data_IF_519973781489
#
_entry.id   IF_519973781489
#
_cell.length_a   1.000
_cell.length_b   1.000
_cell.length_c   1.000
_cell.angle_alpha   90.00
_cell.angle_beta   90.00
_cell.angle_gamma   90.00
#
_symmetry.space_group_name_H-M   'P 1'
#
loop_
_entity.id
_entity.type
_entity.pdbx_description
1 polymer ?
#
# COMPACT_ATOMS: atom_id res chain seq x y z
N UNK A 1 -9.40 -1.32 34.44
CA UNK A 1 -9.37 -0.54 33.59
C UNK A 1 -9.95 -1.43 32.02
N UNK A 2 -10.59 -1.16 31.11
CA UNK A 2 -10.71 -2.39 30.02
C UNK A 2 -9.92 -1.78 28.94
N UNK A 3 -8.79 -2.76 28.37
CA UNK A 3 -7.95 -2.44 27.38
C UNK A 3 -8.76 -2.60 25.98
N UNK A 4 -9.06 -1.23 25.45
CA UNK A 4 -9.26 -1.12 24.55
C UNK A 4 -8.30 -0.87 23.11
N UNK A 5 -8.16 -1.71 21.93
CA UNK A 5 -7.37 -1.34 21.07
C UNK A 5 -7.66 -0.29 19.95
N UNK A 6 -6.69 0.53 20.13
CA UNK A 6 -6.77 1.72 19.30
C UNK A 6 -6.21 1.51 17.69
N UNK A 7 -7.40 1.10 16.48
CA UNK A 7 -6.23 0.88 15.57
C UNK A 7 -5.57 2.27 14.93
N UNK A 8 -4.99 3.46 15.78
CA UNK A 8 -4.96 4.68 15.22
C UNK A 8 -3.23 4.13 15.98
N UNK A 9 -3.39 4.11 17.19
CA UNK A 9 -1.90 3.33 17.68
C UNK A 9 -1.03 1.96 16.82
N UNK A 10 -2.06 1.49 16.39
CA UNK A 10 -1.46 0.22 15.69
C UNK A 10 -0.62 0.44 14.58
N UNK A 11 -1.47 1.45 13.70
CA UNK A 11 -1.44 1.93 12.63
C UNK A 11 0.00 2.72 12.80
N UNK A 12 0.36 3.47 13.53
CA UNK A 12 1.77 4.49 13.60
C UNK A 12 2.85 3.35 14.19
N UNK A 13 2.49 2.30 15.00
CA UNK A 13 3.27 1.78 15.78
C UNK A 13 3.81 0.87 14.49
N UNK A 14 3.53 0.34 13.44
CA UNK A 14 3.02 -0.46 12.03
C UNK A 14 3.97 0.40 10.86
N UNK A 15 3.77 1.49 10.85
CA UNK A 15 3.84 2.52 10.37
C UNK A 15 5.57 2.58 10.76
N UNK A 16 5.85 3.03 11.89
CA UNK A 16 7.14 3.24 12.64
C UNK A 16 8.31 1.97 12.14
N UNK A 17 7.83 0.61 12.70
CA UNK A 17 8.28 -0.49 12.58
C UNK A 17 8.78 -0.63 11.17
N UNK A 18 8.04 -0.21 10.00
CA UNK A 18 8.33 -0.40 8.82
C UNK A 18 9.58 0.46 8.32
N UNK A 19 9.55 1.92 8.85
CA UNK A 19 10.85 2.78 8.41
C UNK A 19 11.81 2.44 8.91
N UNK A 20 11.67 1.52 10.56
CA UNK A 20 12.81 1.16 11.31
C UNK A 20 13.79 -0.01 10.48
N UNK A 21 12.48 -0.62 9.59
CA UNK A 21 13.22 -1.78 9.16
C UNK A 21 13.73 -1.58 7.70
N UNK A 22 13.36 0.02 7.08
CA UNK A 22 14.02 0.44 6.21
C UNK A 22 15.38 1.05 6.46
N UNK A 23 15.24 1.90 7.79
CA UNK A 23 16.68 2.71 7.92
C UNK A 23 17.48 1.47 8.16
N UNK A 24 17.70 -0.16 8.79
CA UNK A 24 18.60 -1.50 8.85
C UNK A 24 18.44 -1.54 7.70
N UNK A 25 17.89 -1.79 6.59
CA UNK A 25 18.16 -2.14 5.18
C UNK A 25 19.44 -0.88 4.17
N UNK A 26 19.07 0.35 4.79
CA UNK A 26 19.95 1.30 4.15
C UNK A 26 21.31 1.83 4.78
N UNK A 27 21.53 1.08 6.82
CA UNK A 27 22.67 1.27 7.19
C UNK A 27 23.34 -0.13 6.33
N UNK A 28 22.86 -1.04 5.51
CA UNK A 28 23.64 -2.27 5.36
C UNK A 28 23.69 -2.33 3.55
N UNK A 29 23.52 -1.10 3.20
CA UNK A 29 23.00 -1.21 1.82
C UNK A 29 24.44 -1.22 1.06
N UNK A 30 25.70 0.01 1.44
CA UNK A 30 27.36 -0.98 0.65
C UNK A 30 27.65 -2.23 1.00
N UNK A 31 26.84 -3.10 1.94
CA UNK A 31 27.20 -4.60 1.69
C UNK A 31 26.81 -5.39 1.18
N UNK A 32 25.61 -4.81 0.07
CA UNK A 32 24.93 -5.55 -0.97
C UNK A 32 25.54 -5.43 -2.19
N UNK A 33 25.07 -6.89 -3.18
CA UNK A 33 25.75 -7.16 -4.17
C UNK A 33 25.49 -5.88 -5.19
N UNK A 34 26.13 -5.20 -6.44
CA UNK A 34 25.53 -4.18 -7.11
C UNK A 34 24.51 -4.41 -8.02
N UNK A 35 24.12 -5.66 -8.16
CA UNK A 35 23.02 -6.40 -9.17
C UNK A 35 21.70 -5.84 -8.20
N UNK A 36 21.82 -6.50 -6.45
CA UNK A 36 20.75 -6.17 -5.83
C UNK A 36 20.28 -4.61 -5.43
N UNK A 37 21.17 -3.82 -5.80
CA UNK A 37 21.25 -2.61 -5.53
C UNK A 37 20.08 -1.69 -6.23
N UNK A 38 20.10 -1.89 -7.58
CA UNK A 38 19.17 -1.26 -8.47
C UNK A 38 17.78 -1.65 -7.91
N UNK A 39 17.36 -3.05 -8.24
CA UNK A 39 16.06 -3.33 -7.70
C UNK A 39 15.70 -2.92 -5.91
N UNK A 40 16.56 -2.28 -4.93
CA UNK A 40 16.48 -1.74 -3.89
C UNK A 40 16.18 -0.68 -3.60
N UNK A 41 16.75 0.22 -4.23
CA UNK A 41 16.32 1.25 -4.07
C UNK A 41 14.51 1.88 -4.73
N UNK A 42 13.96 0.79 -5.57
CA UNK A 42 12.49 1.05 -5.65
C UNK A 42 11.81 0.70 -4.54
N UNK A 43 12.53 -0.28 -3.80
CA UNK A 43 11.97 -0.93 -2.23
C UNK A 43 12.56 -0.10 -1.52
N UNK A 44 13.49 0.43 -1.32
CA UNK A 44 13.55 1.20 -0.11
C UNK A 44 12.67 2.81 -0.15
N UNK A 45 12.69 3.13 -1.78
CA UNK A 45 11.55 4.17 -2.00
C UNK A 45 9.85 4.02 -1.58
N UNK A 46 9.93 2.79 -2.01
CA UNK A 46 8.55 2.12 -1.46
C UNK A 46 8.22 2.12 0.21
N UNK A 47 9.67 1.86 1.27
CA UNK A 47 9.30 1.42 2.63
C UNK A 47 9.49 3.23 2.85
N UNK A 48 9.83 4.17 2.15
CA UNK A 48 9.94 5.59 2.89
C UNK A 48 8.68 6.05 2.83
N UNK A 49 7.89 5.81 1.41
CA UNK A 49 6.78 6.32 1.22
C UNK A 49 5.36 5.81 1.68
N UNK A 50 5.85 4.45 2.38
CA UNK A 50 4.15 3.52 2.95
C UNK A 50 3.88 4.27 4.13
N UNK A 51 4.71 4.52 4.72
CA UNK A 51 4.43 4.25 6.52
C UNK A 51 3.89 5.87 6.55
N UNK A 52 4.17 6.93 5.15
CA UNK A 52 3.96 8.39 5.36
C UNK A 52 2.21 8.69 4.96
N UNK A 53 1.60 7.53 4.45
CA UNK A 53 0.47 7.14 4.19
C UNK A 53 -0.51 6.67 5.03
N UNK A 54 0.15 6.06 5.82
CA UNK A 54 -0.05 5.44 7.34
C UNK A 54 -0.24 6.57 8.30
N UNK A 55 0.43 7.49 8.44
CA UNK A 55 0.66 8.59 9.37
C UNK A 55 -0.08 9.50 8.88
N UNK A 56 -0.73 9.90 7.69
CA UNK A 56 -1.73 10.75 7.27
C UNK A 56 -3.09 9.94 7.57
N UNK A 57 -3.43 9.04 7.77
CA UNK A 57 -4.69 8.47 7.57
C UNK A 57 -5.06 8.33 9.34
N UNK A 58 -3.93 8.12 9.79
CA UNK A 58 -3.68 7.85 11.61
C UNK A 58 -4.13 9.56 11.94
N UNK A 59 -3.66 10.65 11.08
CA UNK A 59 -3.75 11.77 11.35
C UNK A 59 -5.44 12.44 11.00
N UNK A 60 -6.11 11.44 10.30
CA UNK A 60 -7.07 12.52 10.14
C UNK A 60 -8.17 12.33 11.37
N UNK A 61 -8.73 13.68 10.80
CA UNK A 61 -9.38 14.41 11.78
C UNK A 61 -8.78 15.32 13.06
N UNK A 62 -7.34 15.81 12.47
CA UNK A 62 -7.04 16.50 13.13
C UNK A 62 -5.84 17.60 12.04
N UNK A 63 -5.70 17.32 10.73
CA UNK A 63 -5.63 18.62 10.02
C UNK A 63 -6.77 18.58 8.56
N UNK A 64 -6.56 19.69 7.92
CA UNK A 64 -7.13 19.22 6.74
C UNK A 64 -7.74 17.92 5.60
N UNK A 65 -8.65 17.77 5.25
CA UNK A 65 -9.36 16.43 4.83
C UNK A 65 -8.19 16.53 3.55
N UNK A 66 -7.83 17.91 2.95
CA UNK A 66 -7.17 17.52 1.57
C UNK A 66 -6.06 17.17 1.95
N UNK A 67 -5.39 17.49 2.51
CA UNK A 67 -3.97 17.04 2.54
C UNK A 67 -3.40 16.12 2.74
N UNK A 68 -4.95 15.41 3.99
CA UNK A 68 -4.42 13.75 4.86
C UNK A 68 -5.12 12.76 3.87
N UNK A 69 -6.27 12.81 2.90
CA UNK A 69 -6.90 12.28 2.32
C UNK A 69 -6.18 12.00 0.62
N UNK A 70 -6.00 12.84 0.06
CA UNK A 70 -5.09 13.09 -1.45
C UNK A 70 -3.72 12.80 -1.12
N UNK A 71 -2.85 13.31 -0.17
CA UNK A 71 -1.12 12.69 -0.01
C UNK A 71 -1.63 11.13 0.86
N UNK A 72 -2.50 11.00 1.22
CA UNK A 72 -2.46 9.56 2.12
C UNK A 72 -2.45 8.38 1.29
N UNK A 73 -3.61 8.77 0.12
CA UNK A 73 -3.80 7.94 -0.83
C UNK A 73 -2.78 7.84 -1.65
N UNK A 74 -2.09 8.74 -2.22
CA UNK A 74 -1.25 8.85 -3.44
C UNK A 74 0.04 8.08 -2.68
N UNK A 75 0.45 8.23 -1.40
CA UNK A 75 1.63 7.70 -0.79
C UNK A 75 1.98 6.62 -0.71
N UNK A 76 0.85 5.85 -0.67
CA UNK A 76 0.39 4.61 -0.29
C UNK A 76 0.68 4.20 -1.95
N UNK A 77 -0.08 4.81 -2.68
CA UNK A 77 0.05 3.78 -4.26
C UNK A 77 1.13 3.93 -4.78
N UNK A 78 1.90 5.34 -4.27
CA UNK A 78 3.44 5.74 -4.98
C UNK A 78 4.24 4.40 -4.32
N UNK A 79 4.18 4.01 -2.84
CA UNK A 79 4.84 3.06 -2.54
C UNK A 79 4.28 1.77 -3.00
N UNK A 80 3.28 1.29 -3.42
CA UNK A 80 2.88 -0.14 -4.41
C UNK A 80 3.40 0.32 -5.59
N UNK A 81 3.59 1.11 -6.04
CA UNK A 81 3.96 1.39 -7.45
C UNK A 81 5.56 1.02 -6.85
N UNK A 82 6.12 1.59 -6.19
CA UNK A 82 8.24 1.65 -6.26
C UNK A 82 8.04 -0.19 -5.85
N UNK A 83 7.40 -0.99 -4.88
CA UNK A 83 7.58 -2.22 -4.95
C UNK A 83 7.20 -3.11 -5.93
N UNK A 84 6.33 -2.93 -6.89
CA UNK A 84 5.80 -3.61 -8.09
C UNK A 84 7.36 -3.09 -8.81
N UNK A 85 7.95 -1.83 -9.11
CA UNK A 85 8.90 -2.16 -10.08
C UNK A 85 10.36 -2.73 -9.25
N UNK A 86 10.40 -2.62 -7.89
CA UNK A 86 11.25 -3.49 -7.07
C UNK A 86 11.34 -4.61 -7.63
N UNK A 87 10.27 -5.80 -7.40
CA UNK A 87 9.68 -6.56 -7.75
C UNK A 87 10.42 -7.30 -9.68
N UNK A 88 9.85 -6.42 -10.26
CA UNK A 88 10.04 -6.79 -11.49
C UNK A 88 11.70 -6.11 -12.22
N UNK A 89 12.47 -5.45 -11.68
CA UNK A 89 13.66 -5.13 -12.10
C UNK A 89 14.63 -6.52 -10.87
N UNK A 90 14.10 -6.55 -10.00
CA UNK A 90 15.02 -8.11 -9.23
C UNK A 90 14.77 -9.18 -10.09
N UNK A 91 13.63 -9.33 -10.89
CA UNK A 91 13.57 -10.49 -11.98
C UNK A 91 13.78 -10.09 -13.15
N UNK A 92 13.74 -9.12 -13.87
CA UNK A 92 14.78 -9.01 -15.09
C UNK A 92 13.55 -8.73 -15.82
N UNK A 93 12.75 -8.22 -15.21
CA UNK A 93 10.84 -7.89 -15.96
C UNK A 93 10.98 -6.57 -16.59
N UNK A 94 10.34 -6.38 -17.49
CA UNK A 94 10.09 -5.22 -17.95
C UNK A 94 9.27 -4.08 -16.94
N UNK A 95 9.89 -2.87 -16.49
CA UNK A 95 10.08 -2.45 -15.32
C UNK A 95 8.10 -1.57 -15.50
N UNK A 96 7.48 -1.45 -15.91
CA UNK A 96 6.60 -0.60 -16.82
C UNK A 96 6.29 0.74 -16.02
N UNK A 97 7.38 1.43 -15.70
CA UNK A 97 7.16 2.60 -14.90
C UNK A 97 6.35 3.89 -15.38
N UNK A 98 5.91 4.16 -16.55
CA UNK A 98 5.01 4.83 -17.15
C UNK A 98 3.43 4.39 -16.63
N UNK A 99 2.96 3.44 -16.70
CA UNK A 99 1.90 2.77 -16.36
C UNK A 99 1.74 2.53 -15.05
N UNK A 100 2.67 2.14 -14.15
CA UNK A 100 2.43 2.23 -12.90
C UNK A 100 2.26 3.75 -12.33
N UNK A 101 2.92 4.70 -12.47
CA UNK A 101 3.03 6.10 -12.38
C UNK A 101 1.49 6.51 -12.38
N UNK A 102 1.00 6.12 -14.28
CA UNK A 102 -0.02 6.72 -14.53
C UNK A 102 -1.00 6.08 -13.24
N UNK A 103 -1.33 5.03 -12.89
CA UNK A 103 -2.23 4.24 -12.00
C UNK A 103 -1.85 5.19 -10.86
N UNK A 104 -0.59 5.33 -10.35
CA UNK A 104 -1.04 6.46 -8.92
C UNK A 104 -1.18 7.45 -8.78
N UNK A 105 -1.27 8.35 -10.77
CA UNK A 105 -1.62 9.42 -10.56
C UNK A 105 -3.11 9.56 -10.53
N UNK A 106 -3.87 8.61 -11.06
CA UNK A 106 -4.92 8.13 -11.02
C UNK A 106 -5.84 7.81 -9.36
N UNK A 107 -4.70 7.67 -8.81
CA UNK A 107 -5.38 6.92 -7.23
C UNK A 107 -5.36 8.55 -6.59
N UNK A 108 -4.45 9.45 -6.52
CA UNK A 108 -4.21 10.12 -6.10
C UNK A 108 -5.73 11.47 -6.94
N UNK A 109 -5.33 11.88 -7.69
CA UNK A 109 -6.63 12.43 -8.75
C UNK A 109 -8.23 11.95 -8.31
N UNK A 110 -8.50 10.32 -8.39
CA UNK A 110 -9.97 9.97 -8.01
C UNK A 110 -10.05 10.44 -6.10
N UNK A 111 -9.16 10.45 -5.55
CA UNK A 111 -9.00 10.72 -4.12
C UNK A 111 -8.90 11.57 -3.86
N UNK A 112 -8.53 13.06 -4.79
CA UNK A 112 -8.83 14.45 -4.71
C UNK A 112 -10.40 15.01 -5.60
N UNK A 113 -10.87 14.27 -6.45
CA UNK A 113 -12.07 14.82 -7.31
C UNK A 113 -12.90 14.10 -6.47
N UNK A 114 -13.67 13.02 -5.90
CA UNK A 114 -14.55 12.37 -5.03
C UNK A 114 -14.18 13.03 -3.93
N UNK A 115 -13.33 13.67 -3.08
CA UNK A 115 -13.24 14.46 -1.36
C UNK A 115 -13.64 15.99 -2.04
N UNK A 116 -13.48 16.27 -2.99
CA UNK A 116 -14.19 17.81 -3.26
C UNK A 116 -14.71 18.25 -4.60
N UNK A 117 -14.41 17.61 -5.69
CA UNK A 117 -15.79 18.23 -6.99
C UNK A 117 -16.87 17.52 -6.42
N UNK A 118 -17.03 16.28 -6.74
CA UNK A 118 -18.55 15.55 -6.66
C UNK A 118 -17.86 14.40 -5.19
N UNK A 119 -18.09 14.82 -4.15
CA UNK A 119 -18.38 14.34 -3.02
C UNK A 119 -19.02 12.91 -2.77
N UNK A 120 -18.21 12.03 -2.72
CA UNK A 120 -18.97 10.46 -2.93
C UNK A 120 -18.20 9.71 -2.35
N UNK A 121 -18.30 9.57 -1.17
CA UNK A 121 -17.45 8.56 -0.01
C UNK A 121 -17.51 7.41 -0.99
N UNK A 122 -18.48 6.36 -1.30
CA UNK A 122 -17.98 5.59 -1.58
C UNK A 122 -17.45 5.05 -2.70
N UNK A 123 -17.75 5.87 -3.94
CA UNK A 123 -17.16 5.72 -5.20
C UNK A 123 -15.75 6.02 -4.74
N UNK A 124 -15.04 7.05 -3.85
CA UNK A 124 -13.26 7.06 -3.49
C UNK A 124 -13.15 5.83 -3.30
N UNK A 125 -13.88 5.42 -2.09
CA UNK A 125 -12.99 4.36 -1.55
C UNK A 125 -13.08 3.14 -2.71
N UNK A 126 -13.86 2.71 -3.58
CA UNK A 126 -14.14 1.44 -4.33
C UNK A 126 -13.16 1.58 -5.44
N UNK A 127 -13.24 2.82 -5.74
CA UNK A 127 -11.96 3.30 -7.10
C UNK A 127 -10.35 3.22 -6.51
N UNK A 128 -10.09 3.61 -5.51
CA UNK A 128 -9.02 3.86 -4.79
C UNK A 128 -8.87 2.77 -4.20
N UNK A 129 -9.08 1.60 -4.10
CA UNK A 129 -9.05 0.39 -3.68
C UNK A 129 -9.13 -0.60 -5.15
N UNK A 130 -9.63 -0.72 -5.92
CA UNK A 130 -9.70 -1.09 -7.21
C UNK A 130 -8.29 -0.71 -7.68
N UNK A 131 -7.63 0.23 -7.78
CA UNK A 131 -6.45 1.35 -8.29
C UNK A 131 -5.59 0.43 -7.84
N UNK A 132 -5.60 0.48 -6.31
CA UNK A 132 -4.52 -0.05 -5.41
C UNK A 132 -4.42 -1.78 -5.73
N UNK A 133 -5.09 -2.19 -5.83
CA UNK A 133 -5.56 -3.76 -5.92
C UNK A 133 -4.60 -3.95 -7.32
N UNK A 134 -5.00 -2.96 -8.26
CA UNK A 134 -4.01 -3.31 -9.35
C UNK A 134 -2.81 -2.96 -9.27
N UNK A 135 -2.60 -2.38 -8.56
CA UNK A 135 -0.60 -1.67 -8.52
C UNK A 135 -0.04 -2.97 -7.41
N UNK A 136 -0.79 -3.16 -6.49
CA UNK A 136 -0.15 -4.39 -5.67
C UNK A 136 0.02 -5.85 -6.38
N UNK A 137 -1.24 -6.36 -7.38
CA UNK A 137 -1.78 -7.29 -7.99
C UNK A 137 -0.52 -7.67 -9.32
N UNK A 138 0.21 -6.06 -9.26
CA UNK A 138 0.88 -6.33 -10.27
C UNK A 138 2.03 -6.64 -9.88
N UNK A 139 2.82 -6.79 -8.56
CA UNK A 139 3.74 -7.60 -7.94
C UNK A 139 3.27 -8.65 -7.68
N UNK A 140 2.23 -9.47 -6.65
CA UNK A 140 1.69 -10.51 -7.30
C UNK A 140 2.04 -11.40 -8.47
N UNK A 141 1.31 -10.43 -9.80
CA UNK A 141 1.69 -11.30 -11.45
C UNK A 141 3.63 -11.06 -12.01
N UNK A 142 3.96 -10.40 -11.32
CA UNK A 142 5.26 -10.29 -11.50
C UNK A 142 6.28 -11.70 -10.81
N UNK A 143 5.64 -12.41 -9.61
CA UNK A 143 5.98 -13.49 -9.52
C UNK A 143 5.54 -14.69 -9.69
N UNK A 144 3.93 -15.00 -10.09
CA UNK A 144 3.30 -15.96 -10.40
C UNK A 144 3.04 -15.65 -12.18
N UNK A 145 4.03 -15.47 -12.89
CA UNK A 145 3.79 -15.60 -14.30
C UNK A 145 3.96 -16.63 -14.55
N UNK A 146 4.07 -17.43 -15.90
CA UNK A 146 4.56 -18.47 -16.72
C UNK A 146 6.03 -18.33 -16.64
N UNK A 147 6.82 -18.58 -16.62
CA UNK A 147 8.43 -18.26 -16.45
C UNK A 147 8.62 -17.18 -15.23
N UNK A 148 8.39 -17.21 -13.99
CA UNK A 148 8.60 -16.56 -12.87
C UNK A 148 9.95 -16.85 -12.46
N UNK A 149 10.27 -16.46 -11.15
CA UNK A 149 11.55 -16.54 -10.46
C UNK A 149 10.82 -18.17 -9.56
N UNK A 150 11.94 -18.89 -9.59
CA UNK A 150 11.79 -19.62 -8.63
C UNK A 150 12.41 -19.61 -7.66
N UNK A 151 11.92 -20.81 -6.56
CA UNK A 151 12.57 -20.68 -4.98
C UNK A 151 11.19 -19.99 -4.13
N UNK A 152 11.51 -20.73 -2.43
CA UNK A 152 10.73 -20.92 -1.62
C UNK A 152 10.29 -18.83 -1.35
N UNK A 153 11.38 -17.95 -1.27
CA UNK A 153 11.29 -16.49 -0.98
C UNK A 153 10.60 -15.91 -2.07
N UNK A 154 11.01 -16.50 -3.29
CA UNK A 154 9.60 -15.41 -4.27
C UNK A 154 8.29 -15.54 -4.19
N UNK A 155 7.76 -17.13 -4.05
CA UNK A 155 6.64 -17.48 -3.69
C UNK A 155 6.06 -16.89 -2.22
N UNK A 156 6.70 -16.86 -1.33
CA UNK A 156 6.18 -16.39 -0.06
C UNK A 156 5.59 -14.78 -0.44
N UNK A 157 6.84 -13.85 -1.32
CA UNK A 157 6.50 -12.65 -1.32
C UNK A 157 5.16 -12.32 -1.98
N UNK A 158 5.13 -13.05 -3.43
CA UNK A 158 4.45 -13.24 -4.54
C UNK A 158 2.69 -13.59 -3.70
N UNK A 159 2.82 -14.63 -2.79
CA UNK A 159 1.87 -15.06 -1.98
C UNK A 159 1.11 -13.68 -1.06
N UNK A 160 2.07 -12.95 -0.69
CA UNK A 160 1.72 -12.17 0.49
C UNK A 160 1.00 -10.91 -0.75
N UNK A 161 1.64 -10.48 -1.40
CA UNK A 161 1.09 -9.69 -2.92
C UNK A 161 -0.46 -10.08 -2.84
N UNK A 162 -0.68 -11.21 -3.61
CA UNK A 162 -1.73 -12.01 -4.00
C UNK A 162 -2.90 -11.42 -2.90
N UNK A 163 -2.59 -12.53 -1.27
CA UNK A 163 -3.42 -11.90 -0.48
C UNK A 163 -3.61 -10.80 0.52
N UNK A 164 -3.15 -9.92 0.26
CA UNK A 164 -3.22 -8.70 0.50
C UNK A 164 -4.28 -7.76 -1.09
N UNK A 165 -3.94 -7.74 -2.28
CA UNK A 165 -4.81 -7.47 -3.22
C UNK A 165 -6.19 -7.93 -3.12
N UNK A 166 -6.24 -9.50 -2.86
CA UNK A 166 -7.57 -9.49 -2.01
C UNK A 166 -8.60 -9.13 -1.33
N UNK A 167 -7.77 -8.81 -0.36
CA UNK A 167 -7.93 -8.22 1.01
C UNK A 167 -8.60 -6.68 0.54
N UNK A 168 -7.85 -5.46 -0.18
CA UNK A 168 -8.27 -4.72 -1.09
C UNK A 168 -9.43 -5.05 -1.68
N UNK A 169 -9.67 -5.83 -2.89
CA UNK A 169 -10.51 -5.86 -3.78
C UNK A 169 -11.50 -6.41 -2.46
N UNK A 170 -11.70 -6.73 -1.92
CA UNK A 170 -12.65 -7.76 -0.69
C UNK A 170 -13.43 -6.48 -0.08
N UNK A 171 -12.39 -5.37 0.37
CA UNK A 171 -13.22 -4.09 1.00
C UNK A 171 -13.54 -3.15 0.04
N UNK A 172 -13.42 -3.21 -1.85
CA UNK A 172 -14.07 -2.63 -2.21
C UNK A 172 -15.39 -3.18 -2.34
N UNK A 173 -15.46 -4.40 -2.73
CA UNK A 173 -16.62 -4.99 -2.84
C UNK A 173 -17.76 -5.15 -1.54
N UNK A 174 -17.12 -5.04 -0.19
CA UNK A 174 -18.35 -4.89 1.01
C UNK A 174 -18.53 -3.33 0.55
N UNK A 175 -17.62 -2.33 0.11
CA UNK A 175 -17.89 -1.06 0.58
C UNK A 175 -19.52 -0.34 -1.27
N UNK A 176 -19.25 -1.19 -2.04
CA UNK A 176 -19.79 -1.98 -3.13
C UNK A 176 -21.21 -2.31 -2.74
N UNK A 177 -21.34 -3.59 -1.41
CA UNK A 177 -22.54 -3.69 -1.27
C UNK A 177 -23.38 -3.14 0.12
N UNK A 178 -22.13 -2.53 1.23
CA UNK A 178 -22.77 -2.06 2.15
C UNK A 178 -22.11 -0.32 2.54
N UNK A 179 -22.53 0.57 1.45
CA UNK A 179 -22.05 1.49 2.31
C UNK A 179 -21.87 2.12 3.45
N UNK A 180 -20.41 2.58 3.97
CA UNK A 180 -20.28 2.87 5.45
C UNK A 180 -19.99 4.23 5.47
N UNK A 181 -20.88 4.67 6.77
CA UNK A 181 -20.76 6.20 7.07
C UNK A 181 -19.19 6.59 7.63
N UNK A 182 -19.02 8.05 7.06
CA UNK A 182 -17.47 8.03 7.73
C UNK A 182 -16.84 7.99 8.90
N UNK A 183 -17.99 8.04 9.50
CA UNK A 183 -17.21 7.67 10.99
C UNK A 183 -17.28 5.98 11.54
N UNK A 184 -17.04 5.13 10.60
CA UNK A 184 -16.66 3.66 10.75
C UNK A 184 -15.63 3.71 10.42
N UNK A 185 -14.91 4.31 9.52
CA UNK A 185 -13.61 3.72 8.40
C UNK A 185 -12.22 3.34 9.54
N UNK A 186 -12.15 4.06 10.86
CA UNK A 186 -11.36 4.16 11.84
C UNK A 186 -12.06 3.25 12.95
N UNK A 187 -13.26 2.45 13.35
CA UNK A 187 -13.66 1.88 13.99
C UNK A 187 -12.63 0.07 14.04
N UNK A 188 -12.87 0.01 14.88
CA UNK A 188 -12.38 -1.26 15.12
C UNK A 188 -13.68 -2.52 14.82
N UNK A 189 -13.28 -3.15 13.62
CA UNK A 189 -13.87 -4.32 13.23
C UNK A 189 -13.09 -5.18 12.60
N UNK A 190 -13.20 -6.44 12.53
CA UNK A 190 -12.27 -7.28 12.33
C UNK A 190 -11.66 -7.16 10.44
N UNK A 191 -12.48 -6.48 9.75
CA UNK A 191 -11.99 -6.16 8.59
C UNK A 191 -11.16 -5.28 8.15
N UNK A 192 -11.50 -4.02 9.15
CA UNK A 192 -10.56 -3.19 9.28
C UNK A 192 -9.58 -3.69 9.31
N UNK A 193 -9.25 -4.06 10.45
CA UNK A 193 -7.81 -4.51 11.35
C UNK A 193 -7.23 -5.49 10.23
N UNK A 194 -7.91 -6.80 9.33
CA UNK A 194 -7.62 -7.51 8.39
C UNK A 194 -6.62 -6.72 7.27
N UNK A 195 -7.59 -5.84 6.46
CA UNK A 195 -7.12 -4.36 5.59
C UNK A 195 -6.12 -3.90 6.20
N UNK A 196 -6.06 -3.04 6.79
CA UNK A 196 -4.87 -2.27 7.51
C UNK A 196 -3.40 -3.30 7.94
N UNK A 197 -3.98 -4.41 8.90
CA UNK A 197 -3.00 -5.24 9.40
C UNK A 197 -2.31 -5.90 7.59
N UNK A 198 -2.88 -6.06 6.77
CA UNK A 198 -2.24 -6.94 5.26
C UNK A 198 -1.57 -6.03 4.83
N UNK A 199 -2.12 -4.69 4.50
CA UNK A 199 -1.52 -3.89 3.80
C UNK A 199 0.41 -3.31 4.67
N UNK A 200 -0.21 -3.01 5.90
CA UNK A 200 1.51 -2.54 6.88
C UNK A 200 2.02 -3.94 6.97
N UNK A 201 1.73 -5.37 6.46
CA UNK A 201 2.93 -6.13 6.08
C UNK A 201 3.33 -6.16 5.17
N UNK A 202 3.03 -5.92 3.87
CA UNK A 202 3.76 -6.38 2.58
C UNK A 202 5.26 -5.43 2.48
N UNK A 203 5.41 -4.38 3.36
CA UNK A 203 7.00 -3.75 3.59
C UNK A 203 8.04 -4.22 4.07
N UNK A 204 7.37 -5.40 4.90
CA UNK A 204 8.33 -6.31 5.76
C UNK A 204 8.95 -7.75 5.53
#
# INVERSE_FOLDING_TARGET
MAWSFDPRTAILVGALLTWLTGGMLVLNWRSLPGGVRLSLRWWLAGIALHPVGFVLIALRGMAPDWVIIAAGATSLAAAFACMAIALRSSYGLPERRARLCLITVLVGTAATWFTFVAPHLQARIIIVHILLAVLIGSGARAVFRRGGPRGRVPRVTGALFAVVTGLVLMRAGIEAAWPISPDQLLRVSPLNVACIGGLLVLPL
#
